data_IF_803934820487
#
_entry.id   IF_803934820487
#
_cell.length_a   1.000
_cell.length_b   1.000
_cell.length_c   1.000
_cell.angle_alpha   90.00
_cell.angle_beta   90.00
_cell.angle_gamma   90.00
#
_symmetry.space_group_name_H-M   'P 1'
#
loop_
_entity.id
_entity.type
_entity.pdbx_description
1 polymer ?
#
# COMPACT_ATOMS: atom_id res chain seq x y z
N UNK A 1 2.19 15.74 -0.22
CA UNK A 1 1.15 16.16 -0.86
C UNK A 1 0.15 15.44 -1.44
N UNK A 2 -0.87 15.40 -1.47
CA UNK A 2 -1.64 14.33 -2.82
C UNK A 2 -2.18 14.96 -3.80
N UNK A 3 -1.66 14.64 -5.41
CA UNK A 3 -1.90 14.96 -6.38
C UNK A 3 -3.45 14.40 -6.86
N UNK A 4 -4.12 15.46 -7.02
CA UNK A 4 -5.35 14.73 -7.94
C UNK A 4 -5.29 15.06 -9.40
N UNK A 5 -4.84 13.93 -10.27
CA UNK A 5 -5.06 13.85 -11.20
C UNK A 5 -6.48 14.53 -12.09
N UNK A 6 -6.61 15.24 -12.69
CA UNK A 6 -7.92 15.80 -13.25
C UNK A 6 -8.79 14.91 -14.22
N UNK A 7 -8.02 14.65 -15.24
CA UNK A 7 -8.12 13.32 -15.76
C UNK A 7 -8.84 11.65 -15.28
N UNK A 8 -8.35 11.67 -13.79
CA UNK A 8 -8.68 10.23 -13.24
C UNK A 8 -9.42 10.87 -12.39
N UNK A 9 -10.19 9.39 -11.59
CA UNK A 9 -10.96 9.36 -10.26
C UNK A 9 -10.35 9.75 -9.17
N UNK A 10 -9.59 10.84 -8.61
CA UNK A 10 -9.34 11.15 -7.87
C UNK A 10 -9.61 10.25 -6.24
N UNK A 11 -8.52 10.07 -5.83
CA UNK A 11 -8.34 8.79 -4.46
C UNK A 11 -7.15 9.71 -3.83
N UNK A 12 -7.94 9.87 -2.29
CA UNK A 12 -6.40 10.01 -0.91
C UNK A 12 -6.79 9.12 -0.39
N UNK A 13 -5.50 7.87 -0.05
CA UNK A 13 -5.03 7.26 0.86
C UNK A 13 -4.75 8.00 2.34
N UNK A 14 -5.33 7.74 3.07
CA UNK A 14 -4.94 8.26 4.40
C UNK A 14 -4.99 6.98 5.59
N UNK A 15 -3.77 7.86 6.44
CA UNK A 15 -3.75 7.18 7.68
C UNK A 15 -3.21 5.33 7.46
N UNK A 16 -2.41 4.96 6.56
CA UNK A 16 -1.72 4.04 6.15
C UNK A 16 -0.93 3.84 7.68
N UNK A 17 -1.28 2.64 8.27
CA UNK A 17 -0.34 2.16 9.15
C UNK A 17 0.05 0.67 9.39
N UNK A 18 0.82 -0.06 10.22
CA UNK A 18 1.45 -1.57 10.10
C UNK A 18 0.35 -2.61 11.32
N UNK A 19 0.02 -2.94 11.21
CA UNK A 19 -0.45 -3.39 12.39
C UNK A 19 -0.01 -5.21 12.71
N UNK A 20 0.77 -5.57 12.06
CA UNK A 20 1.64 -7.05 12.07
C UNK A 20 3.19 -6.28 12.07
N UNK A 21 4.02 -6.60 12.94
CA UNK A 21 5.43 -6.04 12.81
C UNK A 21 6.94 -7.49 12.83
N UNK A 22 6.07 -8.56 12.91
CA UNK A 22 7.10 -9.38 12.64
C UNK A 22 7.07 -10.25 11.10
N UNK A 23 8.48 -11.03 10.87
CA UNK A 23 8.32 -11.44 9.70
C UNK A 23 8.02 -12.14 8.84
N UNK A 24 7.36 -12.93 9.43
CA UNK A 24 6.40 -14.00 9.56
C UNK A 24 4.63 -13.51 8.90
N UNK A 25 4.46 -12.13 9.46
CA UNK A 25 2.84 -12.15 9.83
C UNK A 25 3.10 -10.48 9.50
N UNK A 26 3.45 -9.79 8.69
CA UNK A 26 3.65 -8.41 8.19
C UNK A 26 1.73 -8.20 8.14
N UNK A 27 0.87 -6.88 8.78
CA UNK A 27 0.05 -6.55 8.21
C UNK A 27 -0.24 -5.06 7.75
N UNK A 28 -0.90 -4.25 7.41
CA UNK A 28 -1.13 -2.87 7.77
C UNK A 28 -2.41 -2.94 6.67
N UNK A 29 -3.25 -2.00 7.31
CA UNK A 29 -4.82 -1.48 6.87
C UNK A 29 -4.38 0.56 6.73
N UNK A 30 -5.12 0.89 5.16
CA UNK A 30 -5.18 2.06 4.54
C UNK A 30 -6.64 2.35 4.36
N UNK A 31 -6.84 3.39 4.77
CA UNK A 31 -8.42 3.96 4.48
C UNK A 31 -8.65 4.80 3.17
N UNK A 32 -9.40 4.10 2.19
CA UNK A 32 -9.62 5.36 0.78
C UNK A 32 -10.95 6.42 1.12
N UNK A 33 -10.24 7.58 0.67
CA UNK A 33 -11.18 8.19 0.63
C UNK A 33 -11.33 8.94 -1.06
N UNK A 34 -12.39 8.37 -1.22
CA UNK A 34 -12.90 8.25 -2.70
C UNK A 34 -13.83 8.99 -3.11
N UNK A 35 -13.64 10.39 -3.57
CA UNK A 35 -14.59 11.01 -3.76
C UNK A 35 -15.98 10.63 -5.14
N UNK A 36 -16.01 9.54 -5.51
CA UNK A 36 -17.01 8.66 -6.02
C UNK A 36 -16.59 7.40 -5.52
N UNK A 37 -16.91 7.07 -4.64
CA UNK A 37 -16.75 5.31 -3.53
C UNK A 37 -17.02 4.17 -4.46
N UNK A 38 -16.35 3.66 -4.25
CA UNK A 38 -16.01 2.01 -5.08
C UNK A 38 -15.43 2.27 -6.05
N UNK A 39 -14.24 2.89 -6.21
CA UNK A 39 -14.20 3.14 -7.91
C UNK A 39 -12.31 2.25 -7.64
N UNK A 40 -12.10 2.16 -6.83
CA UNK A 40 -10.65 1.30 -6.76
C UNK A 40 -11.25 -0.05 -6.85
N UNK A 41 -11.01 -1.20 -7.80
CA UNK A 41 -11.03 -2.73 -8.07
C UNK A 41 -9.52 -3.14 -7.59
N UNK A 42 -8.54 -2.95 -7.51
CA UNK A 42 -7.50 -3.86 -7.09
C UNK A 42 -6.17 -2.75 -7.24
N UNK A 43 -5.10 -3.44 -6.45
CA UNK A 43 -3.89 -2.83 -6.63
C UNK A 43 -2.92 -3.64 -5.91
N UNK A 44 -1.42 -2.95 -5.65
CA UNK A 44 -0.44 -4.02 -5.08
C UNK A 44 0.20 -3.43 -4.14
N UNK A 45 0.45 -3.50 -2.73
CA UNK A 45 1.68 -3.33 -2.25
C UNK A 45 3.14 -3.10 -2.67
N UNK A 46 3.91 -2.28 -2.67
CA UNK A 46 5.00 -2.66 -3.14
C UNK A 46 6.05 -2.45 -1.90
N UNK A 47 6.88 -3.24 -1.33
CA UNK A 47 7.75 -3.32 -0.55
C UNK A 47 9.42 -3.28 -0.84
N UNK A 48 10.21 -2.88 -0.44
CA UNK A 48 11.56 -2.70 -0.58
C UNK A 48 12.37 -1.72 0.88
N UNK A 49 13.75 -2.64 0.73
CA UNK A 49 14.64 -1.69 1.76
C UNK A 49 15.24 -0.36 1.40
N UNK A 50 14.88 0.14 0.01
CA UNK A 50 14.93 1.27 0.55
C UNK A 50 13.79 2.12 -0.59
N UNK A 51 13.89 3.52 0.06
CA UNK A 51 12.20 4.12 -0.68
C UNK A 51 12.57 3.94 -2.11
N UNK A 52 13.56 4.09 -3.16
CA UNK A 52 13.88 4.03 -4.55
C UNK A 52 13.82 2.50 -5.17
N UNK A 53 13.68 1.55 -4.22
CA UNK A 53 13.69 0.26 -4.71
C UNK A 53 13.01 -0.71 -3.96
N UNK A 54 11.74 -0.61 -4.63
CA UNK A 54 10.35 -1.38 -4.09
C UNK A 54 10.19 -2.66 -5.08
N UNK A 55 10.68 -3.85 -4.92
CA UNK A 55 10.56 -5.24 -5.90
C UNK A 55 9.26 -5.97 -5.07
N UNK A 56 9.53 -5.81 -4.17
CA UNK A 56 8.39 -7.06 -3.63
C UNK A 56 7.24 -6.43 -3.43
N UNK A 57 6.14 -7.00 -4.58
CA UNK A 57 5.05 -7.22 -4.91
C UNK A 57 3.87 -7.55 -3.87
N UNK A 58 3.47 -6.94 -3.18
CA UNK A 58 1.94 -8.09 -2.43
C UNK A 58 0.68 -7.94 -3.23
N UNK A 59 -0.33 -8.28 -3.33
CA UNK A 59 -1.92 -7.79 -3.62
C UNK A 59 -2.78 -7.35 -2.67
N UNK A 60 -3.09 -6.40 -2.61
CA UNK A 60 -3.84 -5.86 -1.65
C UNK A 60 -5.41 -6.39 -1.46
N UNK A 61 -5.87 -6.47 -0.60
CA UNK A 61 -7.39 -6.82 -0.24
C UNK A 61 -7.96 -5.21 -0.41
N UNK A 62 -8.85 -5.20 -1.17
CA UNK A 62 -9.60 -3.70 -1.21
C UNK A 62 -11.10 -4.09 -1.11
N UNK A 63 -10.53 -3.23 0.05
CA UNK A 63 -12.49 -3.10 0.45
C UNK A 63 -13.23 -1.34 -0.22
N UNK A 64 -13.95 -1.68 -1.08
CA UNK A 64 -13.88 -0.39 -2.16
C UNK A 64 -14.64 0.85 -1.47
N UNK A 65 -14.25 1.81 -1.84
CA UNK A 65 -15.05 3.02 -0.61
C UNK A 65 -14.40 3.09 0.66
N UNK A 66 -13.88 1.87 1.03
CA UNK A 66 -13.79 1.96 2.64
C UNK A 66 -11.90 1.55 2.91
N UNK A 67 -11.16 0.92 2.22
CA UNK A 67 -10.19 0.40 2.99
C UNK A 67 -9.20 -0.60 1.46
N UNK A 68 -7.61 -0.33 2.07
CA UNK A 68 -6.74 -1.42 1.42
C UNK A 68 -5.79 -2.08 2.38
N UNK A 69 -5.98 -3.09 2.40
CA UNK A 69 -5.17 -4.30 3.61
C UNK A 69 -3.76 -5.38 2.82
N UNK A 70 -2.66 -4.64 3.62
CA UNK A 70 -1.75 -5.96 3.07
C UNK A 70 -2.85 -7.08 4.00
N UNK A 71 -2.46 -8.28 3.29
CA UNK A 71 -2.86 -9.70 4.03
C UNK A 71 -1.40 -10.08 4.93
N UNK A 72 -1.66 -10.93 5.48
CA UNK A 72 -0.41 -11.55 6.08
C UNK A 72 0.32 -12.30 5.49
N UNK A 73 1.51 -11.72 5.20
CA UNK A 73 2.46 -11.10 4.22
C UNK A 73 3.77 -12.25 5.12
N UNK A 74 4.62 -12.88 4.84
CA UNK A 74 5.89 -13.69 5.02
C UNK A 74 6.44 -12.81 4.14
N UNK A 75 8.00 -11.98 4.76
CA UNK A 75 8.80 -11.15 4.50
C UNK A 75 9.92 -12.04 4.71
N UNK A 76 10.10 -12.79 5.20
CA UNK A 76 11.19 -13.52 5.88
C UNK A 76 12.37 -13.54 4.58
N UNK A 77 12.11 -14.31 3.47
CA UNK A 77 13.33 -14.60 2.45
C UNK A 77 14.00 -13.26 2.21
N UNK A 78 13.71 -12.09 2.43
CA UNK A 78 14.40 -11.03 2.09
C UNK A 78 14.82 -9.70 2.88
N UNK A 79 14.31 -9.95 4.20
CA UNK A 79 14.34 -9.20 5.36
C UNK A 79 14.91 -9.95 6.54
N UNK A 80 15.79 -9.18 7.84
CA UNK A 80 16.12 -9.45 8.92
C UNK A 80 15.85 -8.88 9.94
N UNK A 81 15.74 -8.94 11.31
CA UNK A 81 14.93 -8.06 12.74
C UNK A 81 15.80 -6.75 12.36
N UNK A 82 15.43 -5.03 12.82
CA UNK A 82 16.07 -4.83 12.71
C UNK A 82 16.21 -3.85 11.75
N UNK A 83 15.57 -4.66 10.49
CA UNK A 83 15.56 -4.04 9.29
C UNK A 83 14.61 -2.43 8.90
N UNK A 84 14.78 -1.82 8.40
CA UNK A 84 13.69 -0.94 7.98
C UNK A 84 13.36 -1.07 6.74
N UNK A 85 12.20 -1.77 6.41
CA UNK A 85 11.44 -1.85 5.32
C UNK A 85 10.11 -0.63 5.22
N UNK A 86 10.37 -0.60 3.62
CA UNK A 86 9.54 0.81 3.09
C UNK A 86 8.53 0.45 2.63
N UNK A 87 7.14 0.70 2.42
CA UNK A 87 6.42 0.23 1.45
C UNK A 87 5.18 1.65 0.95
N UNK A 88 4.89 1.56 -0.38
CA UNK A 88 3.45 2.27 -0.86
C UNK A 88 2.58 1.03 -1.72
N UNK A 89 1.58 1.43 -1.52
CA UNK A 89 0.63 0.88 -2.30
C UNK A 89 0.53 1.94 -3.39
N UNK A 90 -0.01 0.75 -4.70
CA UNK A 90 -0.23 1.46 -5.96
C UNK A 90 -1.71 0.75 -6.47
N UNK A 91 -2.37 1.41 -7.37
CA UNK A 91 -3.69 0.50 -7.81
C UNK A 91 -3.34 -0.05 -9.33
N UNK A 92 -3.64 -1.20 -9.52
CA UNK A 92 -3.37 -1.71 -10.64
C UNK A 92 -3.25 -0.77 -12.04
N UNK A 93 -2.86 -0.93 -13.07
CA UNK A 93 -3.10 -0.33 -14.17
C UNK A 93 -4.18 -0.86 -14.78
N UNK A 94 -5.20 0.29 -15.63
CA UNK A 94 -6.50 -0.35 -16.11
C UNK A 94 -7.49 0.38 -15.14
N UNK A 95 -7.10 0.65 -13.74
CA UNK A 95 -8.06 1.20 -12.74
C UNK A 95 -7.97 2.84 -13.03
N UNK A 96 -9.36 3.29 -13.20
CA UNK A 96 -9.67 4.72 -13.17
C UNK A 96 -8.78 5.37 -12.75
N UNK A 97 -8.31 5.03 -11.15
CA UNK A 97 -7.80 6.24 -10.45
C UNK A 97 -5.92 5.69 -10.37
N UNK A 98 -6.00 4.75 -11.79
CA UNK A 98 -4.22 4.16 -12.03
C UNK A 98 -3.33 5.69 -11.88
N UNK A 99 -2.32 5.60 -11.16
CA UNK A 99 -1.21 6.73 -10.74
C UNK A 99 -1.70 7.61 -9.52
N UNK A 100 -2.79 7.28 -8.82
CA UNK A 100 -2.77 7.64 -7.72
C UNK A 100 -2.15 7.06 -6.45
N UNK A 101 -0.59 6.69 -6.66
CA UNK A 101 0.02 6.13 -5.48
C UNK A 101 -0.10 6.44 -4.15
N UNK A 102 -0.40 5.96 -3.11
CA UNK A 102 0.02 6.22 -1.74
C UNK A 102 1.48 6.61 -1.58
N UNK A 103 1.83 7.52 -0.06
CA UNK A 103 2.50 8.21 0.26
C UNK A 103 3.71 6.92 0.85
N UNK A 104 5.16 7.23 0.65
CA UNK A 104 5.86 5.77 1.33
C UNK A 104 6.02 5.45 2.75
N UNK A 105 5.76 5.14 3.20
CA UNK A 105 5.68 4.52 4.74
C UNK A 105 6.79 3.55 4.78
N UNK A 106 6.80 3.96 6.38
CA UNK A 106 7.85 2.40 6.31
C UNK A 106 7.72 1.69 8.45
N UNK A 107 8.30 1.05 8.49
CA UNK A 107 8.55 -0.18 9.82
C UNK A 107 9.36 -0.33 9.88
N UNK A 108 9.77 -1.03 10.69
CA UNK A 108 11.43 -1.61 11.50
C UNK A 108 10.80 -2.90 11.81
N UNK A 109 11.05 -3.94 11.46
CA UNK A 109 11.27 -5.15 11.59
C UNK A 109 11.09 -5.68 13.25
N UNK A 110 10.69 -6.18 13.34
CA UNK A 110 10.47 -7.06 14.85
C UNK A 110 10.59 -8.15 14.90
#
# INVERSE_FOLDING_TARGET
MDVKVASKKPIVYSNFHMTGFTRATVTGIGFLNEETGSSLASGKFYLGLSKTNLIHAVVAQVAGGASITIPETDIEAWTSVGDKVYIQFRPDSGDDCEGANSGIYHFTVA
#
